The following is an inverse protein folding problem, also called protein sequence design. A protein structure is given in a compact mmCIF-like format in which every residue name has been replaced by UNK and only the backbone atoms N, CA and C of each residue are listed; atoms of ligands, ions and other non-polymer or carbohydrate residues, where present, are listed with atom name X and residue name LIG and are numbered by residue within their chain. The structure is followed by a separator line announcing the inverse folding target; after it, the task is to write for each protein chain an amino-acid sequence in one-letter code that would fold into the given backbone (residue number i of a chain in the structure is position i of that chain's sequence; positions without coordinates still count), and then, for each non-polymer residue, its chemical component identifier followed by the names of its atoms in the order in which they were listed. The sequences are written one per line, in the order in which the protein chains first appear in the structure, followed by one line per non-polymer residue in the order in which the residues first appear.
data_IF_988970100372
#
_entry.id   IF_988970100372
#
_cell.length_a   1.000
_cell.length_b   1.000
_cell.length_c   1.000
_cell.angle_alpha   90.00
_cell.angle_beta   90.00
_cell.angle_gamma   90.00
#
_symmetry.space_group_name_H-M   'P 1'
#
loop_
_entity.id
_entity.type
_entity.pdbx_description
1 polymer ?
#
# COMPACT_ATOMS: atom_id res chain seq x y z
N UNK A 1 22.98 -29.14 3.78
CA UNK A 1 21.75 -29.39 3.21
C UNK A 1 20.99 -28.30 4.01
N UNK A 2 20.27 -27.06 3.51
CA UNK A 2 19.47 -26.52 3.95
C UNK A 2 18.03 -26.67 3.74
N UNK A 3 17.34 -27.13 4.78
CA UNK A 3 15.75 -27.53 4.53
C UNK A 3 15.17 -26.24 4.04
N UNK A 4 13.50 -26.40 2.59
CA UNK A 4 13.27 -25.94 1.92
C UNK A 4 12.62 -24.93 2.84
N UNK A 5 12.38 -23.85 2.57
CA UNK A 5 11.99 -22.34 3.53
C UNK A 5 10.61 -22.79 3.16
N UNK A 6 9.86 -23.09 4.25
CA UNK A 6 8.12 -22.98 4.58
C UNK A 6 7.72 -21.60 4.13
N UNK A 7 7.39 -21.40 2.88
CA UNK A 7 6.62 -20.00 2.26
C UNK A 7 5.01 -20.11 2.83
N UNK A 8 4.84 -19.42 4.02
CA UNK A 8 3.20 -18.79 4.33
C UNK A 8 3.05 -18.78 3.19
N UNK A 9 1.77 -19.67 2.48
CA UNK A 9 1.40 -19.28 0.94
C UNK A 9 0.62 -17.53 0.82
N UNK A 10 1.31 -17.17 0.22
CA UNK A 10 0.64 -15.91 -0.72
C UNK A 10 -0.69 -16.11 -0.84
N UNK A 11 -1.45 -15.24 -0.44
CA UNK A 11 -3.32 -15.39 -1.01
C UNK A 11 -2.82 -15.10 -2.51
N UNK A 12 -3.62 -16.32 -2.86
CA UNK A 12 -3.65 -15.75 -4.45
C UNK A 12 -4.67 -14.44 -4.79
N UNK A 13 -4.73 -13.81 -5.95
CA UNK A 13 -4.97 -12.86 -6.24
C UNK A 13 -6.08 -12.51 -5.54
N UNK A 14 -7.02 -13.32 -6.30
CA UNK A 14 -8.56 -13.45 -5.70
C UNK A 14 -9.20 -13.52 -4.39
N UNK A 15 -7.84 -14.33 -3.56
CA UNK A 15 -8.18 -13.89 -1.64
C UNK A 15 -7.68 -12.59 -0.87
N UNK A 16 -6.69 -12.50 -2.19
CA UNK A 16 -6.47 -11.02 -1.39
C UNK A 16 -7.84 -9.89 -1.88
N UNK A 17 -7.74 -9.91 -3.18
CA UNK A 17 -9.15 -9.10 -3.85
C UNK A 17 -10.09 -9.29 -2.55
N UNK A 18 -10.68 -10.07 -1.95
CA UNK A 18 -12.01 -10.86 -1.42
C UNK A 18 -11.74 -9.90 -0.14
N UNK A 19 -10.12 -10.07 0.83
CA UNK A 19 -9.94 -9.05 1.45
C UNK A 19 -10.05 -7.96 1.59
N UNK A 20 -9.52 -7.11 0.82
CA UNK A 20 -9.57 -5.98 0.33
C UNK A 20 -10.76 -5.20 0.59
N UNK A 21 -11.53 -5.79 -0.81
CA UNK A 21 -13.17 -5.88 -1.03
C UNK A 21 -13.87 -5.58 0.63
N UNK A 22 -13.63 -6.69 1.36
CA UNK A 22 -14.43 -6.79 2.42
C UNK A 22 -14.24 -5.39 3.50
N UNK A 23 -12.95 -4.60 3.26
CA UNK A 23 -13.25 -3.60 4.24
C UNK A 23 -13.68 -2.35 3.81
N UNK A 24 -13.53 -2.72 2.54
CA UNK A 24 -13.90 -0.90 1.44
C UNK A 24 -15.50 -1.18 1.55
N UNK A 25 -15.87 -0.08 2.58
CA UNK A 25 -17.12 0.14 2.97
C UNK A 25 -18.00 1.18 2.11
N UNK A 26 -19.45 1.58 1.82
CA UNK A 26 -19.66 2.69 1.15
C UNK A 26 -19.41 3.85 0.85
N UNK A 27 -18.52 4.38 1.56
CA UNK A 27 -17.93 5.84 1.75
C UNK A 27 -16.91 5.79 0.55
N UNK A 28 -16.36 6.91 0.51
CA UNK A 28 -14.98 7.34 -0.81
C UNK A 28 -14.28 6.68 -0.05
N UNK A 29 -13.40 5.94 -0.60
CA UNK A 29 -11.64 5.79 0.16
C UNK A 29 -10.52 6.20 -0.77
N UNK A 30 -9.40 6.87 -0.32
CA UNK A 30 -8.49 7.61 -0.63
C UNK A 30 -7.22 6.10 -0.31
N UNK A 31 -5.89 5.88 -1.26
CA UNK A 31 -5.54 5.05 -1.25
C UNK A 31 -3.56 6.02 -1.24
N UNK A 32 -3.33 5.54 -0.03
CA UNK A 32 -1.95 6.24 0.54
C UNK A 32 -1.11 5.38 0.26
N UNK A 33 -0.10 5.03 -0.68
CA UNK A 33 1.31 4.02 -0.51
C UNK A 33 2.27 4.52 -0.24
N UNK A 34 2.65 4.24 1.28
CA UNK A 34 3.88 4.33 2.02
C UNK A 34 5.04 4.17 1.38
N UNK A 35 6.02 5.05 1.42
CA UNK A 35 7.23 4.37 1.29
C UNK A 35 8.60 5.40 0.28
N UNK A 36 9.35 5.41 -0.24
CA UNK A 36 10.44 6.06 -0.69
C UNK A 36 11.00 4.74 -2.07
N UNK A 37 11.16 5.75 -3.35
CA UNK A 37 11.77 4.91 -4.26
C UNK A 37 13.84 5.10 -3.83
N UNK A 38 13.89 5.73 -2.45
CA UNK A 38 15.60 5.42 -2.18
C UNK A 38 15.88 4.02 -1.80
N UNK A 39 15.33 3.23 -1.56
CA UNK A 39 15.44 2.48 -0.54
C UNK A 39 14.76 1.37 -0.94
N UNK A 40 15.07 -0.05 -1.83
CA UNK A 40 14.48 -0.91 -2.44
C UNK A 40 13.31 -1.67 -1.93
N UNK A 41 13.47 -1.89 -0.49
CA UNK A 41 12.67 -2.45 0.23
C UNK A 41 11.53 -1.38 1.09
N UNK A 42 12.06 -0.08 0.81
CA UNK A 42 10.57 1.05 0.54
C UNK A 42 10.06 1.16 -0.44
N UNK A 43 10.18 0.80 -1.58
CA UNK A 43 10.06 1.15 -2.80
C UNK A 43 8.45 -0.05 -3.17
N UNK A 44 8.01 -0.70 -1.72
CA UNK A 44 7.02 -1.32 -2.19
C UNK A 44 5.70 -0.31 -2.18
N UNK A 45 5.08 0.42 -1.37
CA UNK A 45 4.41 1.09 -1.49
C UNK A 45 4.42 2.04 -2.92
N UNK A 46 5.01 3.24 -3.29
CA UNK A 46 5.25 3.76 -4.49
C UNK A 46 4.99 2.53 -5.95
N UNK A 47 5.59 1.74 -5.77
CA UNK A 47 5.41 0.81 -6.43
C UNK A 47 4.18 0.06 -6.87
N UNK A 48 3.45 -0.26 -5.53
CA UNK A 48 2.06 -0.41 -5.77
C UNK A 48 1.10 1.16 -6.48
N UNK A 49 1.19 2.26 -5.61
CA UNK A 49 0.46 3.12 -6.27
C UNK A 49 1.00 3.15 -7.64
N UNK A 50 1.92 3.58 -8.20
CA UNK A 50 2.23 3.70 -10.15
C UNK A 50 1.50 2.34 -10.51
N UNK A 51 1.45 1.40 -10.05
CA UNK A 51 0.80 0.31 -11.03
C UNK A 51 -0.71 0.62 -10.79
N UNK A 52 -1.43 1.10 -9.20
CA UNK A 52 -2.65 1.37 -9.42
C UNK A 52 -3.05 2.44 -10.12
N UNK A 53 -2.44 3.92 -10.40
CA UNK A 53 -2.68 4.88 -11.41
C UNK A 53 -2.67 4.50 -12.88
N UNK A 54 -2.22 3.42 -12.92
CA UNK A 54 -2.12 2.48 -14.37
C UNK A 54 -3.47 1.96 -14.75
N UNK A 55 -3.49 1.01 -13.71
CA UNK A 55 -4.90 0.24 -13.91
C UNK A 55 -6.30 1.11 -13.86
N UNK A 56 -6.30 2.19 -12.99
CA UNK A 56 -7.11 3.18 -12.72
C UNK A 56 -6.90 4.58 -12.84
N UNK A 57 -6.41 5.38 -13.72
CA UNK A 57 -6.25 6.72 -14.03
C UNK A 57 -6.84 7.67 -13.18
N UNK A 58 -7.99 7.36 -12.38
CA UNK A 58 -9.41 8.11 -11.81
C UNK A 58 -9.32 7.59 -10.00
N UNK A 59 -8.61 6.24 -10.37
CA UNK A 59 -8.38 5.81 -8.33
C UNK A 59 -7.17 7.00 -7.80
N UNK A 60 -7.95 7.14 -6.09
CA UNK A 60 -7.49 8.42 -6.00
C UNK A 60 -6.25 7.65 -4.93
N UNK A 61 -5.39 7.99 -5.18
CA UNK A 61 -3.80 7.13 -4.93
C UNK A 61 -2.90 8.27 -4.89
N UNK A 62 -2.47 8.29 -3.44
CA UNK A 62 -1.07 8.95 -3.29
C UNK A 62 0.30 8.41 -3.10
N UNK A 63 1.21 8.61 -2.92
CA UNK A 63 2.35 8.15 -3.13
C UNK A 63 2.41 6.95 -4.75
N UNK A 64 3.23 7.38 -5.51
CA UNK A 64 3.71 7.08 -6.84
C UNK A 64 5.41 6.71 -6.54
N UNK A 65 6.32 6.00 -8.18
CA UNK A 65 7.04 6.21 -7.70
C UNK A 65 7.69 8.09 -8.35
N UNK A 66 6.99 8.74 -8.86
CA UNK A 66 7.10 9.91 -9.64
C UNK A 66 7.02 11.34 -7.97
N UNK A 67 5.98 10.14 -7.11
CA UNK A 67 5.50 11.42 -6.14
C UNK A 67 5.21 10.29 -4.95
N UNK A 68 6.46 9.94 -4.33
CA UNK A 68 6.67 9.60 -2.91
C UNK A 68 6.01 9.98 -1.95
N UNK A 69 5.32 8.97 -1.10
CA UNK A 69 4.54 9.29 0.09
C UNK A 69 5.64 8.74 1.50
N UNK A 70 6.39 9.62 2.01
CA UNK A 70 7.04 8.88 3.07
C UNK A 70 7.82 9.87 4.06
N UNK A 71 8.16 9.86 5.60
CA UNK A 71 8.36 9.81 6.19
C UNK A 71 8.64 11.56 6.59
N UNK A 72 9.12 12.15 5.89
CA UNK A 72 9.11 13.85 5.96
C UNK A 72 8.15 14.35 5.48
N UNK A 73 7.01 13.90 4.12
CA UNK A 73 6.13 14.55 3.75
C UNK A 73 4.42 14.10 4.09
N UNK A 74 4.20 12.88 4.50
CA UNK A 74 3.03 12.15 5.08
C UNK A 74 2.61 13.25 5.95
N UNK A 75 2.77 13.89 6.80
CA UNK A 75 1.58 14.89 7.44
C UNK A 75 1.28 15.72 6.38
N UNK A 76 2.23 16.47 5.79
CA UNK A 76 1.62 17.58 4.87
C UNK A 76 0.40 16.74 3.86
N UNK A 77 0.72 15.62 3.05
CA UNK A 77 -0.14 14.91 2.54
C UNK A 77 -1.48 14.23 3.07
N UNK A 78 -1.19 14.06 4.44
CA UNK A 78 -2.36 13.36 5.06
C UNK A 78 -3.20 14.97 5.87
N UNK A 79 -2.72 16.14 5.54
CA UNK A 79 -3.57 17.03 5.66
C UNK A 79 -3.62 17.54 4.32
N UNK A 80 -3.26 17.58 3.35
CA UNK A 80 -3.96 17.68 1.77
C UNK A 80 -5.42 16.71 1.80
N UNK A 81 -5.23 15.34 1.85
CA UNK A 81 -6.22 14.56 1.57
C UNK A 81 -7.30 14.96 2.36
N UNK A 82 -7.19 14.93 3.75
CA UNK A 82 -8.41 15.76 4.47
C UNK A 82 -9.05 17.06 4.03
N UNK A 83 -8.38 18.03 3.53
CA UNK A 83 -9.22 18.57 2.68
C UNK A 83 -9.99 18.94 1.66
N UNK A 84 -9.06 17.99 0.74
CA UNK A 84 -9.56 17.69 -1.34
C UNK A 84 -10.50 16.53 -1.33
N UNK A 85 -10.50 15.78 0.18
CA UNK A 85 -11.23 14.57 -0.07
C UNK A 85 -12.11 14.16 1.58
N UNK A 86 -12.63 15.24 1.53
CA UNK A 86 -13.59 15.29 2.94
C UNK A 86 -14.33 14.44 3.23
N UNK A 87 -14.44 13.85 4.43
CA UNK A 87 -15.10 12.31 4.47
C UNK A 87 -14.80 10.91 3.85
N UNK A 88 -13.38 10.99 3.18
CA UNK A 88 -13.23 9.59 2.48
C UNK A 88 -12.56 9.01 3.75
N UNK A 89 -12.25 7.88 3.34
CA UNK A 89 -11.49 7.23 4.74
C UNK A 89 -9.90 7.02 3.55
N UNK A 90 -9.20 6.31 4.70
CA UNK A 90 -7.63 5.90 3.93
C UNK A 90 -7.40 4.29 4.20
N UNK A 91 -7.08 4.07 2.93
CA UNK A 91 -6.24 2.16 2.93
C UNK A 91 -5.23 2.75 2.45
N UNK A 92 -3.87 2.25 3.97
CA UNK A 92 -2.56 2.69 3.48
C UNK A 92 -1.81 1.26 3.03
N UNK A 93 -0.86 2.03 2.29
CA UNK A 93 -0.21 0.25 2.15
C UNK A 93 1.26 0.63 2.20
N UNK A 94 2.11 -0.34 3.09
CA UNK A 94 3.30 -0.08 3.65
C UNK A 94 4.08 -1.45 3.14
N UNK A 95 5.44 -1.01 3.48
CA UNK A 95 6.67 -2.05 3.67
C UNK A 95 6.56 -2.36 5.25
N UNK A 96 6.78 -3.49 5.22
CA UNK A 96 7.41 -4.19 6.47
C UNK A 96 8.78 -4.83 6.63
N UNK A 97 9.17 -5.23 7.84
CA UNK A 97 10.41 -5.95 7.83
C UNK A 97 9.71 -7.34 9.17
N UNK A 98 9.97 -8.59 9.26
CA UNK A 98 9.36 -9.53 9.31
C UNK A 98 10.33 -10.55 9.63
N UNK A 99 10.15 -11.82 10.40
CA UNK A 99 10.58 -13.09 10.85
C UNK A 99 10.53 -13.87 9.07
N UNK A 100 11.53 -14.49 9.26
CA UNK A 100 11.92 -15.87 8.00
C UNK A 100 10.56 -16.16 7.70
N UNK A 101 9.41 -16.79 8.80
CA UNK A 101 8.40 -17.44 8.26
C UNK A 101 7.23 -16.50 7.37
N UNK A 102 7.41 -15.32 7.94
CA UNK A 102 6.72 -14.28 6.98
C UNK A 102 6.96 -13.48 5.82
N UNK A 103 7.99 -13.72 5.54
CA UNK A 103 8.79 -13.13 4.33
C UNK A 103 8.08 -13.18 2.95
N UNK A 104 7.35 -12.17 2.24
CA UNK A 104 6.54 -12.40 1.02
C UNK A 104 5.06 -12.24 1.83
N UNK A 105 4.60 -12.30 3.03
CA UNK A 105 3.38 -12.22 3.43
C UNK A 105 2.64 -11.02 3.10
N UNK A 106 1.57 -10.90 2.26
CA UNK A 106 0.81 -9.95 2.06
C UNK A 106 -0.14 -10.10 3.36
N UNK A 107 -0.16 -8.84 4.12
CA UNK A 107 -1.43 -8.56 5.28
C UNK A 107 -2.59 -7.43 4.66
N UNK A 108 -3.69 -7.97 5.12
CA UNK A 108 -4.92 -6.82 5.16
C UNK A 108 -5.45 -6.62 6.10
N UNK A 109 -5.35 -5.93 6.99
CA UNK A 109 -6.32 -5.73 8.33
C UNK A 109 -6.97 -4.21 8.30
N UNK A 110 -7.92 -3.96 9.14
CA UNK A 110 -8.61 -3.27 9.64
C UNK A 110 -7.90 -2.50 10.34
N UNK A 111 -7.93 -0.68 10.77
CA UNK A 111 -7.40 0.02 11.59
C UNK A 111 -5.98 0.89 10.71
N UNK A 112 -5.10 1.37 11.55
CA UNK A 112 -4.15 2.25 11.34
C UNK A 112 -2.60 1.47 10.77
N UNK A 113 -2.20 1.81 9.88
CA UNK A 113 -0.52 1.16 10.30
C UNK A 113 0.01 2.47 10.60
N UNK A 114 0.95 1.70 11.29
CA UNK A 114 2.39 2.58 12.13
C UNK A 114 3.69 2.59 10.88
N UNK A 115 3.57 3.68 10.18
CA UNK A 115 4.55 3.68 9.57
C UNK A 115 6.27 3.92 10.04
N UNK A 116 7.20 3.26 9.47
CA UNK A 116 8.30 3.26 10.20
C UNK A 116 8.58 2.96 11.41
N UNK A 117 7.76 1.90 11.78
CA UNK A 117 8.10 1.24 13.05
C UNK A 117 9.21 0.08 13.20
N UNK A 118 10.59 0.75 13.68
CA UNK A 118 11.56 -0.20 12.91
C UNK A 118 12.84 0.87 12.50
N UNK A 119 12.68 1.90 12.65
CA UNK A 119 13.26 3.43 12.07
C UNK A 119 13.37 4.68 13.00
N UNK A 120 12.80 4.63 14.34
CA UNK A 120 12.63 5.89 15.77
C UNK A 120 12.27 7.10 14.86
N UNK A 121 10.87 6.78 14.14
CA UNK A 121 10.35 8.63 13.73
C UNK A 121 9.07 7.97 14.77
N UNK A 122 8.59 9.40 14.68
CA UNK A 122 7.32 9.99 15.54
C UNK A 122 6.57 9.99 14.62
N UNK A 123 5.85 9.06 13.36
CA UNK A 123 5.12 9.13 12.47
C UNK A 123 3.56 8.72 12.60
N UNK A 124 2.64 10.20 12.45
CA UNK A 124 1.28 9.11 12.65
C UNK A 124 0.61 8.17 11.90
N UNK A 125 0.00 7.64 13.22
CA UNK A 125 -0.59 6.79 12.00
C UNK A 125 -1.66 6.63 11.06
N UNK A 126 -1.75 5.90 10.04
CA UNK A 126 -1.99 5.97 8.65
C UNK A 126 -3.13 5.18 8.11
N UNK A 127 -4.82 5.41 8.09
CA UNK A 127 -5.33 4.42 7.47
C UNK A 127 -7.11 4.21 8.42
N UNK A 128 -7.97 3.87 7.79
CA UNK A 128 -8.88 3.01 8.72
C UNK A 128 -8.70 1.49 8.41
N UNK A 129 -7.86 1.43 7.06
CA UNK A 129 -7.51 -0.24 6.92
C UNK A 129 -6.22 0.29 5.93
N UNK A 130 -5.60 -1.48 6.25
CA UNK A 130 -4.06 -1.11 5.56
C UNK A 130 -4.01 -2.63 4.81
N UNK A 131 -3.13 -2.69 3.91
CA UNK A 131 -1.97 -3.70 3.44
C UNK A 131 -0.62 -3.45 3.85
N UNK A 132 -0.24 -4.32 4.48
CA UNK A 132 1.34 -4.35 4.87
C UNK A 132 1.75 -5.56 4.07
N UNK A 133 3.27 -5.61 3.71
CA UNK A 133 3.57 -6.41 2.58
C UNK A 133 5.40 -6.72 3.75
N UNK A 134 5.67 -8.18 4.35
CA UNK A 134 6.93 -8.25 4.73
C UNK A 134 8.02 -8.43 3.03
N UNK A 135 8.97 -6.95 3.52
CA UNK A 135 9.33 -7.31 2.17
C UNK A 135 11.06 -8.10 2.60
N UNK A 136 11.59 -8.07 3.57
CA UNK A 136 12.41 -8.46 4.11
C UNK A 136 12.73 -9.36 5.43
N UNK A 137 13.71 -9.83 5.97
CA UNK A 137 13.78 -10.28 7.56
C UNK A 137 14.27 -9.14 8.30
N UNK A 138 13.57 -9.26 9.73
CA UNK A 138 14.16 -8.24 10.75
C UNK A 138 15.43 -8.62 11.16
N UNK A 139 15.89 -8.20 11.35
CA UNK A 139 17.59 -8.04 12.22
C UNK A 139 18.00 -6.83 13.00
N UNK A 140 19.25 -7.15 13.00
CA UNK A 140 20.05 -6.05 13.76
C UNK A 140 20.57 -5.04 12.52
N UNK A 141 19.65 -3.76 12.76
CA UNK A 141 19.60 -2.81 11.71
C UNK A 141 18.82 -3.07 10.85
N UNK A 142 17.40 -2.66 10.76
CA UNK A 142 16.27 -2.74 10.01
C UNK A 142 16.24 -1.56 8.48
N UNK A 143 16.41 -0.08 9.09
CA UNK A 143 17.20 0.31 7.97
C UNK A 143 17.99 0.71 7.07
N UNK A 144 18.96 -0.44 7.40
CA UNK A 144 20.24 -1.56 6.27
C UNK A 144 19.19 -2.36 5.75
N UNK A 145 18.73 -3.30 5.95
CA UNK A 145 17.60 -4.14 5.36
C UNK A 145 16.88 -3.57 4.64
N UNK A 146 16.24 -2.98 4.69
CA UNK A 146 15.10 -2.34 3.47
C UNK A 146 16.49 -1.57 2.11
N UNK A 147 17.59 -1.32 2.64
CA UNK A 147 18.51 -0.98 1.48
C UNK A 147 18.92 -1.93 0.62
N UNK A 148 19.39 -2.74 1.10
CA UNK A 148 19.64 -4.03 0.59
C UNK A 148 18.15 -5.41 0.03
N UNK A 149 17.38 -4.72 0.40
CA UNK A 149 16.25 -5.85 -0.12
C UNK A 149 16.21 -5.86 -1.56
N UNK A 150 15.97 -6.67 -2.09
CA UNK A 150 15.79 -7.31 -3.26
C UNK A 150 14.93 -6.73 -4.49
N UNK A 151 15.02 -5.67 -5.34
CA UNK A 151 14.03 -5.08 -5.80
C UNK A 151 13.23 -6.21 -6.17
N UNK A 152 13.68 -7.07 -7.64
CA UNK A 152 13.13 -8.06 -7.94
C UNK A 152 11.90 -8.89 -6.95
N UNK A 153 12.32 -8.98 -5.88
CA UNK A 153 11.52 -9.24 -5.09
C UNK A 153 10.47 -8.28 -4.25
N UNK A 154 10.21 -7.28 -4.02
CA UNK A 154 9.60 -6.01 -4.00
C UNK A 154 8.59 -6.02 -5.13
N UNK A 155 9.06 -5.79 -6.16
CA UNK A 155 8.49 -5.78 -7.32
C UNK A 155 7.71 -6.85 -7.24
N UNK A 156 8.01 -8.19 -7.28
CA UNK A 156 6.17 -8.53 -7.46
C UNK A 156 5.91 -9.56 -6.41
N UNK A 157 5.74 -8.55 -5.28
CA UNK A 157 4.96 -8.31 -3.87
C UNK A 157 4.21 -7.20 -4.52
N UNK A 158 4.70 -6.18 -4.95
CA UNK A 158 3.76 -4.80 -5.48
C UNK A 158 2.89 -5.29 -6.74
N UNK A 159 3.24 -6.04 -7.67
CA UNK A 159 2.48 -6.26 -8.75
C UNK A 159 1.37 -7.30 -8.21
N UNK A 160 1.83 -8.02 -7.27
CA UNK A 160 0.61 -8.76 -7.09
C UNK A 160 -0.08 -8.37 -5.90
N UNK A 161 -0.13 -7.42 -5.02
CA UNK A 161 -0.81 -6.45 -4.31
C UNK A 161 -1.77 -5.58 -4.81
N UNK A 162 -0.78 -4.45 -6.33
CA UNK A 162 -1.99 -3.77 -7.13
C UNK A 162 -2.69 -4.22 -7.76
N UNK A 163 -2.38 -5.56 -8.71
CA UNK A 163 -3.59 -6.43 -8.99
C UNK A 163 -4.87 -6.98 -8.34
N UNK A 164 -4.71 -7.20 -7.01
CA UNK A 164 -5.85 -7.84 -6.08
C UNK A 164 -6.56 -6.50 -5.68
N UNK A 165 -5.77 -5.27 -5.23
CA UNK A 165 -6.64 -4.27 -4.85
C UNK A 165 -7.27 -3.39 -6.27
N UNK A 166 -6.58 -3.91 -7.32
CA UNK A 166 -7.52 -3.11 -8.62
C UNK A 166 -8.91 -4.06 -9.20
N UNK A 167 -8.78 -5.30 -8.90
CA UNK A 167 -9.43 -6.39 -8.44
C UNK A 167 -10.86 -5.69 -7.31
N UNK A 168 -10.33 -5.32 -6.53
CA UNK A 168 -11.05 -4.89 -5.18
C UNK A 168 -11.77 -3.50 -5.61
N UNK A 169 -11.22 -2.64 -6.10
CA UNK A 169 -11.93 -1.69 -6.16
C UNK A 169 -12.73 -1.67 -7.49
N UNK A 170 -12.72 -2.52 -8.58
CA UNK A 170 -13.57 -2.44 -9.80
C UNK A 170 -14.55 -2.84 -9.15
N UNK A 171 -14.71 -4.00 -8.30
CA UNK A 171 -15.72 -4.43 -7.37
C UNK A 171 -16.45 -3.65 -7.02
N UNK A 172 -15.76 -2.97 -6.15
CA UNK A 172 -16.22 -1.69 -5.23
C UNK A 172 -17.18 -0.54 -6.00
N UNK A 173 -16.63 -0.20 -6.79
CA UNK A 173 -17.09 0.99 -8.12
C UNK A 173 -18.41 0.70 -8.58
N UNK A 174 -18.54 -1.23 -9.04
CA UNK A 174 -19.37 -1.62 -9.70
C UNK A 174 -20.55 -1.90 -8.30
N UNK A 175 -20.14 -1.97 -7.37
CA UNK A 175 -20.99 -2.30 -6.04
C UNK A 175 -21.98 -1.18 -5.34
N UNK A 176 -21.44 0.14 -5.14
CA UNK A 176 -21.54 0.94 -4.73
C UNK A 176 -21.44 2.62 -5.31
N UNK A 177 -21.14 2.42 -6.62
CA UNK A 177 -20.77 3.60 -7.37
C UNK A 177 -21.67 3.08 -9.43
N UNK A 178 -22.45 2.59 -9.37
CA UNK A 178 -22.41 2.19 -10.45
C UNK A 178 -22.43 2.95 -11.96
N UNK A 179 -23.42 4.23 -11.71
CA UNK A 179 -23.14 5.68 -12.51
C UNK A 179 -22.21 6.30 -12.66
N UNK A 180 -21.32 6.36 -11.37
CA UNK A 180 -19.89 7.32 -11.60
C UNK A 180 -19.06 6.73 -12.85
N UNK A 181 -19.66 6.11 -13.65
CA UNK A 181 -18.39 5.93 -14.65
C UNK A 181 -18.00 6.91 -15.37
N UNK A 182 -18.58 8.10 -15.36
CA UNK A 182 -18.84 9.26 -16.71
C UNK A 182 -18.65 10.82 -15.57
N UNK A 183 -17.93 10.43 -14.61
CA UNK A 183 -17.59 12.37 -13.83
C UNK A 183 -16.22 11.50 -13.62
N UNK A 184 -15.48 13.13 -14.06
CA UNK A 184 -14.07 12.87 -13.72
C UNK A 184 -13.83 13.32 -12.09
N UNK A 185 -13.11 12.69 -11.15
CA UNK A 185 -12.35 12.84 -10.08
C UNK A 185 -11.49 14.38 -10.18
N UNK A 186 -11.04 15.23 -8.95
CA UNK A 186 -10.51 15.92 -8.57
C UNK A 186 -8.89 15.54 -8.84
N UNK A 187 -8.20 16.13 -9.59
CA UNK A 187 -6.70 15.51 -9.33
C UNK A 187 -6.25 15.43 -8.61
N UNK A 188 -5.54 14.44 -8.03
CA UNK A 188 -4.59 13.89 -6.81
C UNK A 188 -3.37 14.88 -6.67
N UNK A 189 -3.29 15.47 -7.66
CA UNK A 189 -1.78 16.12 -7.09
C UNK A 189 -2.08 17.73 -7.67
N UNK A 190 -1.78 18.87 -7.00
CA UNK A 190 -1.81 20.08 -7.66
C UNK A 190 -0.97 20.27 -8.87
N UNK A 191 -1.70 21.20 -9.63
CA UNK A 191 -0.65 21.07 -11.32
C UNK A 191 0.32 22.21 -10.57
#
# INVERSE_FOLDING_TARGET
MSAPVSFYPRPSRMELSEQVNALLTHEPWVFVCIGSDRSTGDAFGPLVGSELMRYFPDMPVYGSLDEPVHALNLESVLNHIASHHPGARIFAVDAALGEKTLLGTLTVAKGPVFPGRGVEKNLPAVGDAHLTAVVNLSGWHPFWMLQHTRLSHVWKLARHAAGAMALAWARHQLTYFPDAAHSPRPSTYPS
#
